data_IF_390369132760
#
_entry.id   IF_390369132760
#
_cell.length_a   1.000
_cell.length_b   1.000
_cell.length_c   1.000
_cell.angle_alpha   90.00
_cell.angle_beta   90.00
_cell.angle_gamma   90.00
#
_symmetry.space_group_name_H-M   'P 1'
#
loop_
_entity.id
_entity.type
_entity.pdbx_description
1 polymer ?
#
# COMPACT_ATOMS: atom_id res chain seq x y z
N UNK A 1 -14.82 27.71 26.21
CA UNK A 1 -14.54 26.94 24.80
C UNK A 1 -13.65 26.35 24.97
N UNK A 2 -12.82 24.68 25.17
CA UNK A 2 -11.44 24.17 24.79
C UNK A 2 -11.40 24.37 23.68
N UNK A 3 -10.58 25.02 23.35
CA UNK A 3 -9.82 24.93 21.98
C UNK A 3 -9.43 23.82 21.92
N UNK A 4 -9.96 23.09 20.78
CA UNK A 4 -8.65 21.45 21.08
C UNK A 4 -7.79 21.79 19.87
N UNK A 5 -6.67 22.49 20.68
CA UNK A 5 -5.19 22.25 19.91
C UNK A 5 -4.62 20.72 19.28
N UNK A 6 -5.92 20.57 18.53
CA UNK A 6 -5.30 19.59 17.68
C UNK A 6 -4.12 19.97 16.87
N UNK A 7 -3.07 19.47 16.60
CA UNK A 7 -1.50 19.55 16.01
C UNK A 7 -2.40 19.87 14.63
N UNK A 8 -1.46 20.91 13.79
CA UNK A 8 -1.62 21.12 12.29
C UNK A 8 -1.67 19.86 12.01
N UNK A 9 -2.90 19.24 10.95
CA UNK A 9 -2.75 17.97 10.34
C UNK A 9 -1.70 18.18 9.42
N UNK A 10 -0.56 17.20 9.17
CA UNK A 10 0.61 17.33 7.89
C UNK A 10 -0.02 17.23 6.67
N UNK A 11 -1.18 17.38 6.50
CA UNK A 11 -1.71 17.22 4.88
C UNK A 11 -2.89 18.39 5.46
N UNK A 12 -3.05 19.08 4.06
CA UNK A 12 -4.72 19.49 3.38
C UNK A 12 -5.68 18.21 3.65
N UNK A 13 -6.89 19.22 3.95
CA UNK A 13 -8.01 18.00 4.16
C UNK A 13 -8.78 17.37 3.38
N UNK A 14 -8.36 17.66 1.95
CA UNK A 14 -8.84 16.92 0.74
C UNK A 14 -7.56 15.92 0.58
N UNK A 15 -6.72 15.96 0.50
CA UNK A 15 -5.57 15.33 0.09
C UNK A 15 -5.34 14.45 1.40
N UNK A 16 -5.66 14.66 2.97
CA UNK A 16 -5.67 13.57 4.14
C UNK A 16 -6.47 12.73 3.40
N UNK A 17 -7.68 12.88 3.15
CA UNK A 17 -9.01 12.10 3.12
C UNK A 17 -8.73 11.23 1.86
N UNK A 18 -7.78 11.49 1.20
CA UNK A 18 -8.04 10.37 -0.24
C UNK A 18 -6.63 9.67 0.05
N UNK A 19 -5.48 9.71 0.63
CA UNK A 19 -4.40 9.02 0.72
C UNK A 19 -4.26 8.16 2.09
N UNK A 20 -5.10 8.88 2.87
CA UNK A 20 -5.42 7.77 4.26
C UNK A 20 -6.30 6.83 3.97
N UNK A 21 -7.37 7.24 3.21
CA UNK A 21 -8.67 6.23 2.57
C UNK A 21 -7.96 5.61 1.82
N UNK A 22 -6.87 5.16 0.81
CA UNK A 22 -6.33 4.87 -0.24
C UNK A 22 -5.22 3.55 0.37
N UNK A 23 -4.32 4.10 1.17
CA UNK A 23 -3.67 3.64 2.02
C UNK A 23 -4.48 2.35 3.13
N UNK A 24 -5.30 2.69 3.77
CA UNK A 24 -5.99 2.13 4.74
C UNK A 24 -6.99 1.07 3.37
N UNK A 25 -7.28 1.32 2.37
CA UNK A 25 -7.83 -0.03 1.47
C UNK A 25 -6.55 -0.87 1.33
N UNK A 26 -5.52 -0.18 0.80
CA UNK A 26 -4.56 -1.28 0.53
C UNK A 26 -3.83 -1.95 1.48
N UNK A 27 -3.78 -1.34 2.63
CA UNK A 27 -3.34 -2.48 4.01
C UNK A 27 -4.22 -3.61 4.28
N UNK A 28 -5.50 -2.93 4.05
CA UNK A 28 -6.77 -4.23 4.31
C UNK A 28 -6.79 -5.22 3.25
N UNK A 29 -6.43 -4.74 2.11
CA UNK A 29 -6.71 -5.79 1.08
C UNK A 29 -5.09 -6.78 1.13
N UNK A 30 -4.65 -5.80 1.67
CA UNK A 30 -2.55 -7.32 2.05
C UNK A 30 -2.99 -7.82 3.12
N UNK A 31 -3.50 -7.43 4.12
CA UNK A 31 -3.98 -8.37 5.60
C UNK A 31 -4.59 -9.29 5.29
N UNK A 32 -5.83 -8.96 4.32
CA UNK A 32 -6.67 -9.97 3.99
C UNK A 32 -6.86 -11.22 3.21
N UNK A 33 -4.44 -11.17 2.96
CA UNK A 33 -4.31 -12.13 1.85
C UNK A 33 -3.01 -13.08 2.61
N UNK A 34 -3.58 -14.28 3.44
CA UNK A 34 -2.54 -14.89 3.83
C UNK A 34 -1.07 -14.82 3.31
N UNK A 35 -1.19 -14.95 1.96
CA UNK A 35 -0.20 -15.70 1.36
C UNK A 35 0.62 -14.50 0.20
N UNK A 36 0.30 -13.67 0.46
CA UNK A 36 0.16 -12.24 -0.51
C UNK A 36 1.68 -11.99 -0.76
N UNK A 37 2.39 -12.04 0.07
CA UNK A 37 3.83 -11.51 0.06
C UNK A 37 4.45 -12.93 -0.04
N UNK A 38 4.26 -13.84 -0.40
CA UNK A 38 4.95 -15.54 -0.84
C UNK A 38 4.47 -15.45 -2.13
N UNK A 39 3.00 -15.36 -2.73
CA UNK A 39 3.02 -15.42 -4.10
C UNK A 39 3.46 -13.73 -4.94
N UNK A 40 4.16 -12.82 -4.61
CA UNK A 40 4.94 -11.96 -4.67
C UNK A 40 6.01 -12.17 -4.77
N UNK A 41 6.93 -13.04 -3.92
CA UNK A 41 7.97 -13.55 -4.05
C UNK A 41 8.04 -14.34 -5.31
N UNK A 42 7.09 -15.65 -5.69
CA UNK A 42 7.49 -16.43 -6.79
C UNK A 42 6.91 -15.99 -8.14
N UNK A 43 6.58 -14.16 -7.86
CA UNK A 43 6.11 -13.67 -9.16
C UNK A 43 7.06 -13.78 -10.17
N UNK A 44 8.48 -13.30 -9.94
CA UNK A 44 9.64 -12.81 -11.03
C UNK A 44 9.98 -14.52 -11.85
N UNK A 45 9.84 -15.36 -10.98
CA UNK A 45 10.00 -16.00 -11.73
C UNK A 45 9.20 -17.27 -12.62
N UNK A 46 7.83 -17.19 -12.57
CA UNK A 46 6.25 -16.89 -13.33
C UNK A 46 6.42 -16.22 -14.54
N UNK A 47 7.10 -14.73 -14.42
CA UNK A 47 7.58 -14.20 -15.03
C UNK A 47 8.34 -14.14 -16.45
N UNK A 48 9.46 -14.96 -16.01
CA UNK A 48 10.32 -15.28 -16.38
C UNK A 48 10.58 -16.34 -17.94
N UNK A 49 9.68 -17.37 -16.91
CA UNK A 49 8.65 -18.29 -17.87
C UNK A 49 7.63 -17.99 -18.49
N UNK A 50 7.07 -16.82 -18.71
CA UNK A 50 6.43 -16.27 -19.19
C UNK A 50 6.45 -15.96 -21.18
N UNK A 51 5.86 -16.85 -21.89
CA UNK A 51 6.09 -16.00 -23.69
C UNK A 51 4.71 -15.21 -23.63
N UNK A 52 3.98 -14.71 -23.36
CA UNK A 52 2.98 -13.38 -23.32
C UNK A 52 3.82 -11.94 -22.76
N UNK A 53 4.13 -12.16 -22.37
CA UNK A 53 5.13 -10.57 -22.23
C UNK A 53 6.44 -10.64 -23.48
N UNK A 54 6.94 -9.18 -23.36
CA UNK A 54 8.03 -8.91 -24.18
C UNK A 54 9.09 -8.89 -23.11
N UNK A 55 10.08 -8.18 -23.29
CA UNK A 55 11.30 -8.40 -22.31
C UNK A 55 11.35 -6.68 -22.05
N UNK A 56 10.71 -5.98 -22.71
CA UNK A 56 10.29 -4.38 -21.83
C UNK A 56 9.21 -4.21 -20.98
N UNK A 57 7.93 -5.08 -21.42
CA UNK A 57 6.74 -5.62 -20.15
C UNK A 57 7.30 -6.23 -19.43
N UNK A 58 8.04 -7.54 -19.34
CA UNK A 58 8.39 -7.99 -18.55
C UNK A 58 9.22 -7.15 -17.28
N UNK A 59 9.80 -6.17 -17.89
CA UNK A 59 10.85 -4.93 -16.96
C UNK A 59 10.08 -4.32 -16.16
N UNK A 60 8.73 -3.61 -17.21
CA UNK A 60 8.03 -3.06 -15.98
C UNK A 60 7.18 -3.81 -15.40
N UNK A 61 6.88 -4.85 -15.24
CA UNK A 61 5.53 -5.77 -14.64
C UNK A 61 6.58 -5.99 -13.36
N UNK A 62 7.78 -6.69 -13.58
CA UNK A 62 9.02 -6.72 -12.50
C UNK A 62 8.95 -5.50 -11.78
N UNK A 63 9.10 -4.65 -12.57
CA UNK A 63 9.31 -3.01 -11.40
C UNK A 63 8.03 -3.11 -10.64
N UNK A 64 6.65 -2.75 -10.92
CA UNK A 64 5.61 -2.58 -10.58
C UNK A 64 5.31 -3.91 -9.46
N UNK A 65 5.65 -5.12 -9.64
CA UNK A 65 5.54 -6.29 -8.58
C UNK A 65 6.65 -5.47 -7.52
N UNK A 66 7.83 -5.18 -7.61
CA UNK A 66 8.99 -5.14 -6.82
C UNK A 66 8.22 -4.07 -5.87
N UNK A 67 7.29 -2.94 -6.57
CA UNK A 67 6.86 -2.04 -5.27
C UNK A 67 5.70 -2.55 -4.98
N UNK A 68 4.83 -3.49 -5.32
CA UNK A 68 3.55 -3.91 -4.49
C UNK A 68 3.79 -4.74 -3.32
N UNK A 69 5.36 -5.75 -3.94
CA UNK A 69 5.60 -6.58 -2.62
C UNK A 69 6.37 -5.84 -1.42
N UNK A 70 7.40 -4.58 -1.55
CA UNK A 70 7.57 -3.24 -0.81
C UNK A 70 6.64 -3.07 -0.13
N UNK A 71 5.55 -2.47 -0.68
CA UNK A 71 3.99 -1.88 0.18
C UNK A 71 3.51 -3.03 0.56
N UNK A 72 3.38 -4.19 0.61
CA UNK A 72 2.96 -5.34 1.53
C UNK A 72 3.88 -5.21 2.74
N UNK A 73 4.99 -5.53 3.08
CA UNK A 73 6.02 -5.45 4.24
C UNK A 73 5.71 -4.38 4.80
N UNK A 74 5.51 -2.82 4.08
CA UNK A 74 5.69 -1.86 4.70
C UNK A 74 3.70 -1.77 5.20
N UNK A 75 2.92 -2.08 4.71
CA UNK A 75 1.82 -2.00 5.21
C UNK A 75 1.11 -3.10 6.30
N UNK A 76 1.64 -4.12 6.52
CA UNK A 76 1.77 -5.18 7.60
C UNK A 76 2.75 -4.23 8.68
N UNK A 77 3.79 -3.79 8.67
CA UNK A 77 4.53 -3.82 9.46
C UNK A 77 4.03 -2.14 10.10
N UNK A 78 3.08 -1.08 9.32
CA UNK A 78 2.52 -0.09 10.12
C UNK A 78 1.40 -0.17 10.64
N UNK A 79 0.62 -1.66 10.50
CA UNK A 79 -0.53 -1.40 10.56
C UNK A 79 -1.55 -0.44 11.26
N UNK A 80 -1.27 -0.26 12.00
CA UNK A 80 -1.71 0.65 13.61
C UNK A 80 -1.44 1.73 13.12
N UNK A 81 -0.23 2.37 12.61
CA UNK A 81 -0.24 3.45 12.18
C UNK A 81 -1.43 4.56 11.29
N UNK A 82 -1.29 2.91 10.20
CA UNK A 82 -2.11 3.21 8.91
C UNK A 82 -3.29 3.60 9.48
N UNK A 83 -4.52 2.87 10.29
CA UNK A 83 -5.26 2.76 10.75
C UNK A 83 -5.58 4.48 11.48
N UNK A 84 -4.65 4.68 12.43
CA UNK A 84 -4.44 5.92 13.15
C UNK A 84 -4.65 7.14 12.39
N UNK A 85 -4.08 7.35 10.82
CA UNK A 85 -3.84 8.22 10.18
C UNK A 85 -5.05 8.01 9.24
N UNK A 86 -5.71 6.94 8.91
CA UNK A 86 -7.13 6.98 8.35
C UNK A 86 -8.03 7.56 9.63
N UNK A 87 -8.13 6.97 10.69
CA UNK A 87 -9.08 7.96 11.34
C UNK A 87 -8.71 9.38 11.63
N UNK A 88 -7.90 9.72 11.57
CA UNK A 88 -7.34 11.15 11.78
C UNK A 88 -7.89 12.09 10.79
N UNK A 89 -7.92 11.83 9.44
CA UNK A 89 -8.82 12.34 8.81
C UNK A 89 -10.08 12.21 8.03
N UNK A 90 -10.68 10.97 8.72
CA UNK A 90 -12.48 10.77 8.35
C UNK A 90 -12.92 10.73 9.06
N UNK A 91 -12.70 10.69 10.85
CA UNK A 91 -13.22 11.54 11.73
C UNK A 91 -13.60 12.98 12.27
#
# INVERSE_FOLDING_TARGET
MRMDNKLPRPLNEQLGIKLSGWLFEVANKISQSEDIQERLFQFPDLLEDSSFFDEEEKTLVRFVFSRILSLSFITQKHLEEIEEFYEEYNN
#
